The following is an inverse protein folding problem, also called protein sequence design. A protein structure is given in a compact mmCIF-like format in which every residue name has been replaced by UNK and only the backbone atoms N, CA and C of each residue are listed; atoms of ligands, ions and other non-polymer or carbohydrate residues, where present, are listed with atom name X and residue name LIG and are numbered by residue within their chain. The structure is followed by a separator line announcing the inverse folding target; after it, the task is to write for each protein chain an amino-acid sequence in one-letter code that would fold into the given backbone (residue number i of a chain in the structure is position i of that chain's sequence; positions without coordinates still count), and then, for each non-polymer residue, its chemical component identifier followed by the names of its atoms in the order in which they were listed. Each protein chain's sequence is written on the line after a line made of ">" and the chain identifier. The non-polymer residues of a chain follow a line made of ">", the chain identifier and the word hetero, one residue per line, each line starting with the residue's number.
data_IF_929137993530
#
_entry.id   IF_929137993530
#
_cell.length_a   1.000
_cell.length_b   1.000
_cell.length_c   1.000
_cell.angle_alpha   90.00
_cell.angle_beta   90.00
_cell.angle_gamma   90.00
#
_symmetry.space_group_name_H-M   'P 1'
#
loop_
_entity.id
_entity.type
_entity.pdbx_description
1 polymer ?
#
# COMPACT_ATOMS: atom_id res chain seq x y z
N UNK A 1 -28.16 17.61 44.71
CA UNK A 1 -29.18 16.95 43.29
C UNK A 1 -27.25 17.25 42.14
N UNK A 2 -26.63 16.31 42.00
CA UNK A 2 -26.69 15.27 40.66
C UNK A 2 -26.40 16.65 39.19
N UNK A 3 -25.10 16.16 38.42
CA UNK A 3 -25.05 15.17 37.68
C UNK A 3 -23.56 15.29 37.69
N UNK A 4 -22.26 14.29 37.56
CA UNK A 4 -21.39 14.42 36.99
C UNK A 4 -21.97 13.61 35.87
N UNK A 5 -21.29 14.66 34.54
CA UNK A 5 -21.81 13.66 32.76
C UNK A 5 -20.60 13.28 32.66
N UNK A 6 -19.81 11.99 32.89
CA UNK A 6 -19.02 11.56 32.70
C UNK A 6 -19.05 11.11 30.78
N UNK A 7 -17.71 11.69 30.26
CA UNK A 7 -17.86 11.88 29.14
C UNK A 7 -17.37 10.19 28.53
N UNK A 8 -18.21 9.36 28.16
CA UNK A 8 -17.90 7.72 27.93
C UNK A 8 -17.62 7.89 26.84
N UNK A 9 -16.10 8.46 26.56
CA UNK A 9 -15.86 8.24 25.14
C UNK A 9 -15.72 6.41 25.06
N UNK A 10 -16.59 5.98 24.35
CA UNK A 10 -16.97 4.71 23.66
C UNK A 10 -15.46 4.27 23.41
N UNK A 11 -14.76 3.88 23.93
CA UNK A 11 -13.30 2.68 23.16
C UNK A 11 -14.25 1.66 22.35
N UNK A 12 -14.67 1.64 21.06
CA UNK A 12 -14.41 0.51 20.60
C UNK A 12 -13.39 -0.24 20.36
N UNK A 13 -13.60 -1.78 20.77
CA UNK A 13 -12.29 -2.14 21.19
C UNK A 13 -11.52 -2.26 19.81
N UNK A 14 -10.40 -2.15 19.46
CA UNK A 14 -9.58 -1.84 18.08
C UNK A 14 -9.69 -3.42 18.15
N UNK A 15 -10.47 -3.95 16.46
CA UNK A 15 -10.05 -5.26 15.95
C UNK A 15 -8.24 -5.95 16.33
N UNK A 16 -8.65 -7.05 16.91
CA UNK A 16 -7.33 -7.30 17.20
C UNK A 16 -6.59 -7.29 15.68
N UNK A 17 -6.88 -7.72 15.04
CA UNK A 17 -5.94 -7.72 13.32
C UNK A 17 -6.16 -6.57 12.77
N UNK A 18 -6.25 -5.37 13.09
CA UNK A 18 -5.81 -3.89 12.92
C UNK A 18 -4.89 -3.76 13.78
N UNK A 19 -4.44 -4.09 14.82
CA UNK A 19 -3.41 -3.64 15.55
C UNK A 19 -1.87 -4.44 15.18
N UNK A 20 -2.65 -6.41 14.91
CA UNK A 20 -1.23 -7.21 14.67
C UNK A 20 -0.73 -6.30 12.99
N UNK A 21 -1.44 -5.72 11.80
CA UNK A 21 -1.44 -5.45 10.82
C UNK A 21 -0.44 -4.48 11.09
N UNK A 22 -0.71 -3.22 11.63
CA UNK A 22 -0.30 -2.37 11.95
C UNK A 22 1.15 -2.61 12.52
N UNK A 23 1.61 -3.44 13.41
CA UNK A 23 2.73 -3.85 13.99
C UNK A 23 3.68 -4.60 12.59
N UNK A 24 3.32 -5.04 12.44
CA UNK A 24 3.51 -5.81 10.84
C UNK A 24 3.86 -4.47 9.93
N UNK A 25 3.43 -3.61 9.12
CA UNK A 25 3.88 -2.94 8.33
C UNK A 25 5.11 -1.38 9.10
N UNK A 26 4.53 -1.55 10.84
CA UNK A 26 5.91 -0.96 11.24
C UNK A 26 6.56 -1.63 10.81
N UNK A 27 6.89 -2.65 10.95
CA UNK A 27 8.73 -3.74 11.49
C UNK A 27 8.91 -3.72 10.15
N UNK A 28 8.04 -4.27 8.71
CA UNK A 28 8.38 -3.70 7.38
C UNK A 28 9.15 -2.48 7.56
N UNK A 29 8.79 -1.18 7.82
CA UNK A 29 9.55 -0.10 7.76
C UNK A 29 10.87 -0.28 8.46
N UNK A 30 10.25 -0.75 9.56
CA UNK A 30 12.22 -0.58 10.28
C UNK A 30 12.96 -1.40 9.59
N UNK A 31 12.48 -2.68 9.36
CA UNK A 31 13.55 -3.43 8.42
C UNK A 31 14.40 -3.14 7.44
N UNK A 32 13.34 -2.12 6.17
CA UNK A 32 14.20 -1.28 5.34
C UNK A 32 14.77 -0.33 5.61
N UNK A 33 14.51 0.51 6.85
CA UNK A 33 15.57 1.39 7.29
C UNK A 33 17.07 0.82 7.80
N UNK A 34 16.92 -0.44 8.57
CA UNK A 34 18.01 -1.09 8.99
C UNK A 34 18.76 -1.66 7.91
N UNK A 35 18.29 -2.01 6.49
CA UNK A 35 19.00 -2.36 5.29
C UNK A 35 19.73 -1.12 4.90
N UNK A 36 18.87 0.12 4.94
CA UNK A 36 19.56 1.38 4.45
C UNK A 36 21.20 1.72 5.18
N UNK A 37 20.60 1.39 6.49
CA UNK A 37 21.94 1.49 7.44
C UNK A 37 23.40 0.51 7.10
N UNK A 38 22.74 -0.50 6.87
CA UNK A 38 23.92 -1.55 6.38
C UNK A 38 24.72 -1.52 5.14
N UNK A 39 23.75 -1.03 4.36
CA UNK A 39 24.19 -0.37 2.75
C UNK A 39 25.27 0.37 2.75
N UNK A 40 24.38 1.24 3.52
CA UNK A 40 25.90 2.57 3.42
C UNK A 40 26.87 2.85 4.35
N UNK A 41 27.20 1.58 5.06
CA UNK A 41 28.31 1.15 5.63
C UNK A 41 29.24 0.51 5.09
N UNK A 42 29.17 0.15 3.34
CA UNK A 42 30.04 -0.56 2.41
C UNK A 42 30.24 0.49 1.54
N UNK A 43 29.46 1.76 1.01
CA UNK A 43 29.90 2.34 0.16
C UNK A 43 29.78 3.67 0.46
N UNK A 44 30.99 4.36 0.94
CA UNK A 44 30.79 6.32 1.00
C UNK A 44 30.92 6.70 0.15
N UNK A 45 30.70 6.81 -0.99
CA UNK A 45 30.54 7.76 -2.39
C UNK A 45 29.29 8.65 -1.62
N UNK A 46 29.35 9.91 -1.96
CA UNK A 46 28.15 10.61 -2.09
C UNK A 46 26.71 9.85 -3.15
N UNK A 47 26.91 9.67 -3.87
CA UNK A 47 26.15 9.07 -5.09
C UNK A 47 25.44 7.89 -4.77
N UNK A 48 26.09 7.25 -4.10
CA UNK A 48 25.39 5.48 -3.04
C UNK A 48 24.81 6.28 -2.17
N UNK A 49 24.73 7.04 -1.43
CA UNK A 49 24.07 7.68 -0.28
C UNK A 49 22.53 7.92 -0.96
N UNK A 50 22.61 8.89 -2.03
CA UNK A 50 21.65 9.56 -2.75
C UNK A 50 20.39 8.44 -2.63
N UNK A 51 21.57 7.34 -4.01
CA UNK A 51 20.28 6.45 -4.49
C UNK A 51 19.80 5.33 -3.31
N UNK A 52 20.39 4.83 -2.67
CA UNK A 52 20.00 4.29 -1.60
C UNK A 52 19.03 4.83 -0.63
N UNK A 53 19.01 6.25 -0.25
CA UNK A 53 18.01 7.04 0.53
C UNK A 53 16.43 6.82 -0.43
N UNK A 54 16.72 6.73 -1.86
CA UNK A 54 16.09 6.87 -2.97
C UNK A 54 14.99 5.46 -3.10
N UNK A 55 15.64 4.45 -2.91
CA UNK A 55 15.52 2.82 -2.50
C UNK A 55 14.69 2.97 -1.58
N UNK A 56 15.29 3.43 -0.19
CA UNK A 56 14.49 3.34 1.11
C UNK A 56 13.21 4.18 0.75
N UNK A 57 13.06 4.90 0.37
CA UNK A 57 12.23 5.91 0.00
C UNK A 57 10.62 5.29 -0.44
N UNK A 58 11.11 5.00 -1.64
CA UNK A 58 10.45 4.01 -2.32
C UNK A 58 9.68 2.70 -2.14
N UNK A 59 10.34 2.27 -0.82
CA UNK A 59 9.78 1.12 -0.58
C UNK A 59 9.14 1.79 0.60
N UNK A 60 9.03 2.40 1.50
CA UNK A 60 8.59 2.79 2.15
C UNK A 60 7.30 3.76 1.76
N UNK A 61 7.45 4.25 0.75
CA UNK A 61 6.20 4.54 -0.09
C UNK A 61 5.46 3.74 -0.81
N UNK A 62 5.30 2.46 -1.10
CA UNK A 62 4.67 1.51 -1.11
C UNK A 62 4.24 0.89 0.46
N UNK A 63 4.72 0.73 0.97
CA UNK A 63 4.20 0.44 2.30
C UNK A 63 3.42 1.15 3.01
N UNK A 64 3.35 2.53 2.81
CA UNK A 64 2.50 3.07 3.89
C UNK A 64 1.03 3.38 3.07
N UNK A 65 1.34 3.29 1.46
CA UNK A 65 0.39 3.48 0.77
C UNK A 65 -0.75 2.38 1.00
N UNK A 66 0.18 1.19 0.52
CA UNK A 66 -0.84 0.11 1.02
C UNK A 66 -1.39 -0.09 2.35
N UNK A 67 -0.65 0.30 3.91
CA UNK A 67 -1.35 0.16 4.64
C UNK A 67 -2.44 1.46 5.20
N UNK A 68 -2.46 2.69 4.09
CA UNK A 68 -3.39 3.58 4.07
C UNK A 68 -4.65 3.11 3.81
N UNK A 69 -4.75 2.24 2.33
CA UNK A 69 -5.54 1.38 2.10
C UNK A 69 -6.27 0.39 3.08
N UNK A 70 -5.29 -0.46 3.45
CA UNK A 70 -5.57 -1.92 4.29
C UNK A 70 -6.60 -0.85 5.57
N UNK A 71 -6.12 0.10 6.14
CA UNK A 71 -6.83 0.44 7.49
C UNK A 71 -8.07 1.39 6.69
N UNK A 72 -8.36 1.63 6.06
CA UNK A 72 -9.28 1.91 5.27
C UNK A 72 -9.89 1.63 4.84
N UNK A 73 -9.99 0.55 4.45
CA UNK A 73 -11.17 -0.95 4.13
C UNK A 73 -11.39 -1.84 5.32
N UNK A 74 -10.45 -1.98 6.64
CA UNK A 74 -10.68 -2.72 7.56
C UNK A 74 -11.79 -2.02 8.81
N UNK A 75 -11.41 -0.26 8.62
CA UNK A 75 -12.46 0.29 9.24
C UNK A 75 -13.77 0.12 9.41
N UNK A 76 -13.97 -0.38 8.21
CA UNK A 76 -15.73 0.06 7.42
C UNK A 76 -16.27 -1.82 7.12
N UNK A 77 -15.26 -2.68 7.55
CA UNK A 77 -15.74 -4.34 7.60
C UNK A 77 -16.42 -4.74 8.97
N UNK A 78 -18.02 -4.85 9.04
CA UNK A 78 -18.88 -5.18 10.02
C UNK A 78 -18.63 -6.49 10.83
N UNK A 79 -17.74 -7.22 10.47
CA UNK A 79 -17.81 -8.80 10.31
C UNK A 79 -16.31 -9.24 10.30
N UNK A 80 -15.64 -10.17 11.08
CA UNK A 80 -14.18 -10.75 10.86
C UNK A 80 -15.39 -12.06 10.14
N UNK A 81 -15.14 -12.38 9.20
CA UNK A 81 -14.89 -13.47 8.06
C UNK A 81 -13.64 -14.05 7.87
N UNK A 82 -13.78 -15.45 8.31
CA UNK A 82 -12.75 -16.01 7.56
C UNK A 82 -11.91 -16.23 6.67
N UNK A 83 -12.71 -15.90 5.33
CA UNK A 83 -11.60 -15.59 4.62
C UNK A 83 -11.08 -14.50 4.46
N UNK A 84 -11.94 -13.07 4.88
CA UNK A 84 -11.18 -11.69 5.92
C UNK A 84 -9.86 -12.34 6.29
N UNK A 85 -10.03 -12.59 7.47
CA UNK A 85 -8.46 -13.35 8.38
C UNK A 85 -7.80 -13.93 7.18
N UNK A 86 -7.91 -14.63 6.85
CA UNK A 86 -7.30 -15.91 5.93
C UNK A 86 -6.58 -14.79 4.48
N UNK A 87 -6.88 -13.89 4.06
CA UNK A 87 -6.64 -13.06 2.85
C UNK A 87 -5.79 -11.95 3.72
N UNK A 88 -5.68 -11.57 4.81
CA UNK A 88 -5.11 -11.22 5.47
C UNK A 88 -3.71 -11.31 6.21
N UNK A 89 -3.60 -12.56 6.71
CA UNK A 89 -2.40 -13.09 6.69
C UNK A 89 -2.04 -13.46 5.63
N UNK A 90 -2.29 -13.38 4.27
CA UNK A 90 -1.36 -13.37 3.02
C UNK A 90 -0.96 -12.29 2.42
N UNK A 91 -1.69 -10.69 2.88
CA UNK A 91 -1.55 -10.21 2.55
C UNK A 91 -0.22 -9.45 3.72
N UNK A 92 0.27 -9.91 4.64
CA UNK A 92 1.00 -9.73 6.06
C UNK A 92 2.23 -10.35 5.37
N UNK A 93 2.10 -11.37 5.09
CA UNK A 93 3.10 -12.01 4.33
C UNK A 93 3.62 -11.11 2.96
N UNK A 94 3.04 -11.17 2.04
CA UNK A 94 3.29 -10.24 1.10
C UNK A 94 3.73 -8.71 1.58
N UNK A 95 3.55 -8.37 2.40
CA UNK A 95 3.87 -6.71 3.00
C UNK A 95 5.20 -7.29 3.56
N UNK A 96 5.39 -8.16 4.22
CA UNK A 96 6.59 -8.56 5.36
C UNK A 96 8.14 -9.18 4.20
N UNK A 97 7.68 -9.50 2.89
CA UNK A 97 8.60 -10.10 2.09
C UNK A 97 9.20 -8.87 0.96
N UNK A 98 8.00 -8.04 0.90
CA UNK A 98 8.54 -6.43 -0.18
C UNK A 98 10.06 -5.63 0.18
N UNK A 99 10.50 -5.57 1.20
CA UNK A 99 11.81 -4.85 1.74
C UNK A 99 12.77 -5.72 0.89
N UNK A 100 12.81 -7.11 1.47
CA UNK A 100 13.50 -7.99 1.20
C UNK A 100 13.94 -8.19 -0.51
N UNK A 101 12.61 -8.29 -1.09
CA UNK A 101 12.26 -8.83 -2.82
C UNK A 101 13.11 -7.59 -3.35
N UNK A 102 12.65 -6.30 -2.49
CA UNK A 102 12.71 -4.86 -3.35
C UNK A 102 14.72 -4.87 -3.33
N UNK A 103 15.20 -5.07 -1.79
CA UNK A 103 16.63 -4.98 -1.91
C UNK A 103 17.29 -5.96 -2.43
N UNK A 104 17.00 -6.67 -3.13
CA UNK A 104 17.40 -8.46 -3.90
C UNK A 104 17.57 -7.69 -5.00
N UNK A 105 16.39 -7.39 -6.12
CA UNK A 105 16.11 -6.63 -6.74
C UNK A 105 16.92 -6.01 -6.94
N UNK A 106 17.61 -4.51 -6.80
CA UNK A 106 18.12 -3.18 -6.72
C UNK A 106 19.54 -3.65 -6.33
N UNK A 107 20.19 -4.31 -5.96
CA UNK A 107 21.49 -4.72 -5.49
C UNK A 107 22.41 -4.87 -6.47
N UNK A 108 23.12 -4.28 -6.48
CA UNK A 108 24.61 -4.28 -7.13
C UNK A 108 25.01 -5.31 -6.63
N UNK A 109 25.10 -5.37 -5.97
CA UNK A 109 25.99 -7.02 -5.16
C UNK A 109 25.58 -8.33 -5.96
N UNK A 110 24.57 -8.31 -6.11
CA UNK A 110 23.87 -9.51 -7.02
C UNK A 110 24.17 -9.62 -8.71
N UNK A 111 24.12 -10.62 -9.10
CA UNK A 111 24.14 -10.29 -10.27
C UNK A 111 22.82 -10.22 -11.67
N UNK A 112 23.19 -9.94 -12.52
CA UNK A 112 22.11 -9.72 -13.31
C UNK A 112 20.90 -10.93 -13.25
N UNK A 113 20.81 -12.02 -13.48
CA UNK A 113 20.17 -13.12 -13.12
C UNK A 113 19.57 -13.32 -11.79
N UNK A 114 20.19 -12.88 -10.82
CA UNK A 114 19.58 -12.58 -9.30
C UNK A 114 18.52 -11.74 -9.33
N UNK A 115 18.75 -10.51 -9.92
CA UNK A 115 18.17 -9.07 -9.80
C UNK A 115 16.81 -9.53 -10.51
N UNK A 116 17.00 -10.31 -11.55
CA UNK A 116 15.57 -10.14 -12.44
C UNK A 116 14.65 -11.43 -12.44
N UNK A 117 15.44 -12.30 -11.58
CA UNK A 117 14.45 -13.13 -10.51
C UNK A 117 13.95 -12.54 -9.75
N UNK A 118 14.30 -11.98 -8.66
CA UNK A 118 14.23 -10.75 -7.21
C UNK A 118 13.23 -9.90 -8.18
N UNK A 119 13.41 -9.35 -8.93
CA UNK A 119 12.33 -8.18 -9.56
C UNK A 119 10.94 -9.20 -9.75
N UNK A 120 11.63 -10.08 -10.38
CA UNK A 120 9.95 -10.69 -11.25
C UNK A 120 8.90 -10.97 -9.62
N UNK A 121 9.87 -11.59 -8.55
CA UNK A 121 9.22 -11.64 -7.77
C UNK A 121 8.62 -10.24 -7.13
N UNK A 122 9.10 -10.00 -6.94
CA UNK A 122 8.80 -8.30 -6.75
C UNK A 122 7.65 -7.91 -6.96
N UNK A 123 7.35 -7.67 -8.04
CA UNK A 123 6.35 -7.56 -9.18
C UNK A 123 5.14 -8.28 -8.61
N UNK A 124 5.19 -9.75 -8.86
CA UNK A 124 3.86 -10.91 -8.65
C UNK A 124 4.09 -10.10 -7.09
N UNK A 125 4.45 -10.13 -6.19
CA UNK A 125 3.88 -9.82 -4.51
C UNK A 125 3.36 -8.25 -4.86
N UNK A 126 4.16 -7.50 -5.41
CA UNK A 126 3.51 -6.15 -5.82
C UNK A 126 2.39 -6.07 -5.88
N UNK A 127 2.30 -6.82 -7.37
CA UNK A 127 0.44 -7.50 -7.72
C UNK A 127 -0.61 -7.99 -6.74
N UNK A 128 0.22 -9.13 -6.20
CA UNK A 128 -0.49 -9.85 -5.02
C UNK A 128 -1.26 -8.68 -3.81
N UNK A 129 -0.26 -8.13 -3.62
CA UNK A 129 -0.49 -7.25 -2.47
C UNK A 129 -1.39 -6.07 -3.17
N UNK A 130 -1.39 -5.49 -4.12
CA UNK A 130 -2.72 -4.78 -4.73
C UNK A 130 -4.13 -5.42 -4.99
N UNK A 131 -4.54 -6.73 -4.99
CA UNK A 131 -5.22 -7.34 -5.37
C UNK A 131 -5.79 -7.98 -4.66
N UNK A 132 -5.30 -8.23 -3.71
CA UNK A 132 -5.80 -8.73 -2.12
C UNK A 132 -6.74 -7.53 -1.38
N UNK A 133 -5.96 -6.21 -1.44
CA UNK A 133 -6.61 -5.14 -1.22
C UNK A 133 -8.13 -4.66 -2.10
N UNK A 134 -7.71 -5.14 -3.69
CA UNK A 134 -8.91 -4.66 -4.50
C UNK A 134 -10.03 -5.76 -4.02
N UNK A 135 -9.32 -6.96 -3.35
CA UNK A 135 -9.95 -8.02 -2.63
C UNK A 135 -11.39 -7.50 -1.97
N UNK A 136 -10.74 -6.89 -0.67
CA UNK A 136 -11.36 -6.18 0.34
C UNK A 136 -12.26 -5.32 -0.16
N UNK A 137 -11.98 -4.20 -0.86
CA UNK A 137 -12.81 -3.25 -1.36
C UNK A 137 -14.06 -3.93 -1.99
N UNK A 138 -13.84 -5.14 -2.73
CA UNK A 138 -14.71 -6.00 -3.49
C UNK A 138 -15.77 -6.37 -1.99
N UNK A 139 -15.01 -6.88 -1.15
CA UNK A 139 -15.93 -7.80 -0.29
C UNK A 139 -17.44 -6.37 0.34
N UNK A 140 -16.02 -5.40 0.51
CA UNK A 140 -16.99 -4.20 1.47
C UNK A 140 -18.34 -4.02 0.30
N UNK A 141 -18.25 -3.58 -0.76
CA UNK A 141 -18.99 -2.92 -1.86
C UNK A 141 -20.18 -4.32 -1.82
N UNK A 142 -19.75 -5.68 -1.60
CA UNK A 142 -20.76 -6.82 -1.40
C UNK A 142 -21.52 -6.41 -0.25
N UNK A 143 -21.01 -6.47 0.57
CA UNK A 143 -21.60 -6.18 2.09
C UNK A 143 -22.74 -4.95 2.30
N UNK A 144 -22.00 -3.75 1.97
CA UNK A 144 -22.78 -2.57 1.61
C UNK A 144 -23.89 -2.35 1.12
N UNK A 145 -24.17 -3.17 -0.38
CA UNK A 145 -25.37 -3.27 -0.95
C UNK A 145 -26.61 -3.80 -0.61
N UNK A 146 -26.24 -4.76 1.01
CA UNK A 146 -27.43 -5.26 1.98
C UNK A 146 -27.97 -3.62 2.82
N UNK A 147 -27.34 -2.45 2.41
CA UNK A 147 -27.75 -1.73 3.71
C UNK A 147 -27.82 -0.31 3.20
N UNK A 148 -27.19 0.42 2.20
CA UNK A 148 -26.52 1.67 2.07
C UNK A 148 -27.01 1.91 0.69
N UNK A 149 -27.65 3.78 0.64
CA UNK A 149 -27.85 4.29 -0.58
C UNK A 149 -26.82 4.30 -1.82
N UNK A 150 -27.03 4.32 -3.39
CA UNK A 150 -26.49 3.70 -4.25
C UNK A 150 -25.47 5.30 -4.99
N UNK A 151 -24.91 6.17 -3.81
CA UNK A 151 -23.79 6.89 -4.18
C UNK A 151 -22.59 6.65 -3.48
N UNK A 152 -22.71 6.24 -2.14
CA UNK A 152 -21.53 5.50 -1.55
C UNK A 152 -21.13 4.48 -2.40
N UNK A 153 -21.96 3.53 -3.34
CA UNK A 153 -21.48 1.97 -3.53
C UNK A 153 -21.21 2.68 -4.93
N UNK A 154 -21.00 3.61 -5.62
CA UNK A 154 -20.61 4.16 -6.62
C UNK A 154 -18.82 4.35 -6.64
N UNK A 155 -18.74 5.10 -5.55
CA UNK A 155 -17.46 5.42 -5.10
C UNK A 155 -16.75 3.89 -4.74
N UNK A 156 -17.19 3.06 -4.04
CA UNK A 156 -16.53 2.10 -3.77
C UNK A 156 -16.04 1.21 -4.91
N UNK A 157 -16.75 1.06 -5.81
CA UNK A 157 -17.19 0.43 -7.17
C UNK A 157 -15.50 1.20 -8.35
N UNK A 158 -15.29 2.24 -7.60
CA UNK A 158 -14.41 3.36 -8.23
C UNK A 158 -13.10 2.89 -7.97
N UNK A 159 -13.09 2.70 -6.57
CA UNK A 159 -11.50 1.85 -5.94
C UNK A 159 -10.99 0.87 -6.25
N UNK A 160 -12.15 -0.40 -6.42
CA UNK A 160 -12.07 -1.49 -6.87
C UNK A 160 -11.84 -1.50 -8.09
N UNK A 161 -12.30 -1.38 -9.24
CA UNK A 161 -12.18 -1.12 -10.64
C UNK A 161 -10.67 -0.73 -10.71
N UNK A 162 -10.15 0.32 -9.85
CA UNK A 162 -8.60 1.19 -9.99
C UNK A 162 -7.73 0.13 -9.42
N UNK A 163 -7.80 -0.10 -8.28
CA UNK A 163 -6.89 -1.05 -7.71
C UNK A 163 -6.57 -2.27 -8.78
N UNK A 164 -7.65 -3.04 -9.58
CA UNK A 164 -7.83 -4.39 -9.93
C UNK A 164 -6.87 -3.85 -11.50
N UNK A 165 -7.01 -2.68 -12.01
CA UNK A 165 -6.42 -2.20 -12.92
C UNK A 165 -4.54 -1.68 -12.93
N UNK A 166 -4.53 -0.84 -10.98
CA UNK A 166 -3.50 -0.62 -10.94
C UNK A 166 -2.31 -2.30 -10.82
N UNK A 167 -3.06 -3.15 -10.13
CA UNK A 167 -2.76 -4.64 -10.32
C UNK A 167 -2.36 -5.08 -11.78
N UNK A 168 -3.09 -5.23 -12.57
CA UNK A 168 -2.99 -5.39 -13.85
C UNK A 168 -1.50 -4.39 -14.88
N UNK A 169 -1.43 -3.42 -14.64
CA UNK A 169 -0.92 -2.85 -14.90
C UNK A 169 1.29 -2.91 -13.88
N UNK A 170 0.95 -3.37 -12.44
CA UNK A 170 1.86 -4.31 -12.35
C UNK A 170 2.50 -5.55 -12.92
N UNK A 171 1.32 -6.14 -13.29
CA UNK A 171 1.97 -7.52 -13.74
C UNK A 171 2.28 -7.74 -15.44
N UNK A 172 1.60 -6.39 -16.15
CA UNK A 172 2.46 -6.05 -17.19
C UNK A 172 4.06 -5.58 -17.09
N UNK A 173 4.38 -5.45 -15.85
CA UNK A 173 5.65 -5.11 -15.67
C UNK A 173 6.51 -6.37 -15.85
N UNK A 174 5.94 -7.36 -15.58
CA UNK A 174 6.92 -9.01 -16.11
C UNK A 174 6.96 -9.16 -17.29
N UNK A 175 6.39 -8.54 -18.42
CA UNK A 175 7.02 -8.56 -20.21
C UNK A 175 7.98 -7.40 -20.11
N UNK A 176 8.49 -6.66 -19.08
CA UNK A 176 9.44 -5.99 -19.58
C UNK A 176 10.90 -6.99 -19.01
N UNK A 177 11.92 -6.83 -19.71
CA UNK A 177 12.68 -7.24 -18.92
C UNK A 177 14.08 -6.10 -17.78
N UNK A 178 14.51 -7.02 -16.90
CA UNK A 178 15.05 -6.32 -16.16
C UNK A 178 16.18 -5.29 -16.74
N UNK A 179 17.06 -6.00 -17.52
CA UNK A 179 17.77 -4.97 -18.38
C UNK A 179 17.59 -3.41 -19.48
N UNK A 180 16.40 -3.70 -19.51
CA UNK A 180 16.08 -2.52 -19.84
C UNK A 180 15.96 -0.94 -18.90
N UNK A 181 16.69 -0.22 -19.36
CA UNK A 181 17.11 1.26 -18.74
C UNK A 181 16.52 2.46 -19.27
N UNK A 182 15.77 3.13 -18.74
CA UNK A 182 15.05 4.35 -19.18
C UNK A 182 16.05 5.59 -18.09
N UNK A 183 16.49 6.29 -18.67
CA UNK A 183 17.69 7.61 -17.96
C UNK A 183 18.61 7.00 -17.05
N UNK A 184 19.16 5.75 -17.94
CA UNK A 184 20.18 4.74 -16.83
C UNK A 184 19.07 4.77 -14.97
N UNK A 185 17.59 4.23 -15.06
CA UNK A 185 17.12 3.57 -14.39
C UNK A 185 16.28 2.37 -15.37
N UNK A 186 15.66 1.55 -14.19
CA UNK A 186 15.26 0.10 -14.67
C UNK A 186 13.70 0.48 -15.20
N UNK A 187 13.41 0.02 -16.26
CA UNK A 187 11.79 0.58 -16.65
C UNK A 187 11.23 0.06 -15.76
N UNK A 188 11.05 -0.95 -15.40
CA UNK A 188 10.06 -2.18 -14.24
C UNK A 188 9.76 -1.07 -12.90
N UNK A 189 10.90 -0.11 -12.52
CA UNK A 189 10.61 0.95 -11.27
C UNK A 189 9.87 2.07 -11.70
N UNK A 190 9.58 2.83 -13.00
CA UNK A 190 8.74 3.39 -13.24
C UNK A 190 7.43 2.90 -13.16
N UNK A 191 7.52 1.61 -13.67
CA UNK A 191 6.09 0.94 -13.92
C UNK A 191 5.13 0.79 -12.45
N UNK A 192 5.95 0.47 -11.64
CA UNK A 192 6.18 0.07 -10.26
C UNK A 192 5.70 1.71 -9.43
N UNK A 193 5.70 2.89 -9.77
CA UNK A 193 5.45 4.19 -9.50
C UNK A 193 4.13 4.49 -9.27
N UNK A 194 3.94 4.13 -10.80
CA UNK A 194 1.93 4.22 -11.45
C UNK A 194 1.16 3.75 -9.52
N UNK A 195 1.02 3.17 -9.09
CA UNK A 195 0.19 2.77 -8.47
C UNK A 195 -0.02 3.56 -7.28
N UNK A 196 1.27 4.10 -6.87
CA UNK A 196 1.80 4.94 -5.73
C UNK A 196 1.30 6.20 -5.80
N UNK A 197 1.43 7.02 -7.14
CA UNK A 197 1.32 8.15 -7.98
C UNK A 197 -0.34 8.44 -7.86
N UNK A 198 -0.60 7.26 -8.51
CA UNK A 198 -2.15 7.09 -8.66
C UNK A 198 -2.54 7.41 -7.38
N UNK A 199 -2.21 6.96 -6.46
CA UNK A 199 -3.39 6.50 -5.19
C UNK A 199 -3.04 8.24 -4.59
N UNK A 200 -1.66 8.35 -4.64
CA UNK A 200 -1.68 10.56 -4.11
C UNK A 200 -2.21 10.97 -4.65
N UNK A 201 -2.20 11.21 -5.82
CA UNK A 201 -3.22 12.12 -6.96
C UNK A 201 -4.57 11.93 -6.77
N UNK A 202 -4.91 10.71 -6.32
CA UNK A 202 -6.33 11.10 -6.41
C UNK A 202 -6.89 11.59 -4.46
N UNK A 203 -5.90 10.95 -3.83
CA UNK A 203 -6.26 11.63 -2.12
C UNK A 203 -6.06 12.83 -2.08
N UNK A 204 -5.12 14.02 -3.05
CA UNK A 204 -5.28 14.69 -3.04
C UNK A 204 -6.22 15.83 -4.06
N UNK A 205 -6.36 14.92 -4.79
CA UNK A 205 -8.02 15.28 -5.14
C UNK A 205 -9.34 15.00 -4.42
N UNK A 206 -9.44 14.36 -3.44
CA UNK A 206 -10.49 14.31 -2.69
C UNK A 206 -11.18 14.76 -1.47
N UNK A 207 -9.72 15.81 -1.13
CA UNK A 207 -10.18 16.27 0.41
C UNK A 207 -10.79 17.41 -0.31
N UNK A 208 -11.97 17.69 0.33
CA UNK A 208 -12.83 19.03 -0.06
C UNK A 208 -11.95 20.18 0.87
N UNK A 209 -11.38 21.04 0.03
CA UNK A 209 -11.12 22.18 0.42
C UNK A 209 -12.92 22.61 0.79
N UNK A 210 -13.90 22.61 1.95
CA UNK A 210 -14.38 23.30 2.60
C UNK A 210 -14.50 24.56 2.38
N UNK A 211 -15.05 25.43 1.07
CA UNK A 211 -15.46 26.44 0.44
C UNK A 211 -17.19 26.04 1.33
N UNK A 212 -17.20 26.56 2.19
CA UNK A 212 -18.82 26.91 2.57
C UNK A 212 -19.76 27.48 1.95
N UNK A 213 -20.63 26.61 1.03
CA UNK A 213 -21.64 27.08 0.21
C UNK A 213 -22.62 28.13 0.93
N UNK A 214 -21.92 29.33 1.02
CA UNK A 214 -23.12 30.54 2.02
C UNK A 214 -24.62 30.13 0.90
N UNK A 215 -25.12 29.42 1.61
CA UNK A 215 -26.40 29.60 1.69
C UNK A 215 -27.33 30.95 1.61
N UNK A 216 -27.18 31.44 0.21
CA UNK A 216 -28.12 32.74 -0.06
C UNK A 216 -29.80 32.42 0.30
N UNK A 217 -30.10 32.59 1.53
CA UNK A 217 -31.26 32.93 1.78
C UNK A 217 -32.03 33.75 1.55
N UNK A 218 -33.50 34.47 0.66
CA UNK A 218 -33.96 34.84 0.21
C UNK A 218 -33.68 36.47 0.44
#
# INVERSE_FOLDING_TARGET
>A
MSTQQGEEHGKHPRPRLETLSDLIYGLSLSIGAISLVITNNQRSAPGDINRNILEFLFVFLILITSWIIYTSDMSVLPVETRLVTFLNVILLILVAIIPYLFDQAVSQYNLIGDQDYASTLFAIDYAGTLLILAGFAHIISQEEKQLVDGDQMVRLRRIRNRLTLLTIIVLFSLAVPWSWLLFGIQVRLFIWYVPIISFWLNRMRSRPFGVPRISKTP
#
